data_IF_853266652011
#
_entry.id   IF_853266652011
#
_cell.length_a   1.000
_cell.length_b   1.000
_cell.length_c   1.000
_cell.angle_alpha   90.00
_cell.angle_beta   90.00
_cell.angle_gamma   90.00
#
_symmetry.space_group_name_H-M   'P 1'
#
loop_
_entity.id
_entity.type
_entity.pdbx_description
1 polymer ?
#
# COMPACT_ATOMS: atom_id res chain seq x y z
N UNK A 1 -42.50 -3.03 77.95
CA UNK A 1 -41.17 -2.41 77.31
C UNK A 1 -40.62 -3.17 76.61
N UNK A 2 -40.91 -3.53 74.69
CA UNK A 2 -39.79 -4.31 73.93
C UNK A 2 -40.79 -4.53 72.48
N UNK A 3 -40.69 -3.62 71.53
CA UNK A 3 -40.91 -3.03 69.99
C UNK A 3 -40.24 -4.17 69.53
N UNK A 4 -40.59 -4.89 68.68
CA UNK A 4 -39.82 -5.41 67.69
C UNK A 4 -39.78 -5.09 66.25
N UNK A 5 -38.96 -4.37 65.98
CA UNK A 5 -38.88 -3.79 64.66
C UNK A 5 -38.77 -5.14 63.85
N UNK A 6 -39.31 -4.97 62.79
CA UNK A 6 -39.47 -6.23 61.66
C UNK A 6 -38.22 -4.89 60.19
N UNK A 7 -37.50 -5.91 60.24
CA UNK A 7 -36.68 -5.26 59.51
C UNK A 7 -36.50 -5.78 58.13
N UNK A 8 -36.50 -5.19 56.88
CA UNK A 8 -36.80 -5.83 55.45
C UNK A 8 -35.62 -5.57 55.00
N UNK A 9 -34.83 -6.41 54.33
CA UNK A 9 -33.50 -6.78 53.73
C UNK A 9 -33.54 -5.38 52.00
N UNK A 10 -33.12 -4.38 52.06
CA UNK A 10 -33.33 -3.98 50.95
C UNK A 10 -32.28 -4.54 50.05
N UNK A 11 -31.71 -5.39 48.97
CA UNK A 11 -31.05 -6.14 48.37
C UNK A 11 -30.67 -4.84 47.01
N UNK A 12 -29.19 -4.38 47.28
CA UNK A 12 -28.99 -3.12 46.46
C UNK A 12 -28.20 -4.25 45.32
N UNK A 13 -29.32 -4.34 44.03
CA UNK A 13 -28.61 -4.42 42.88
C UNK A 13 -27.27 -3.91 41.94
N UNK A 14 -26.10 -4.57 42.36
CA UNK A 14 -25.07 -4.16 41.32
C UNK A 14 -25.34 -4.08 40.22
N UNK A 15 -25.60 -3.21 39.41
CA UNK A 15 -25.95 -3.22 38.11
C UNK A 15 -24.03 -3.34 37.27
N UNK A 16 -24.10 -4.15 37.11
CA UNK A 16 -22.60 -5.13 36.44
C UNK A 16 -22.19 -4.33 34.99
N UNK A 17 -21.75 -3.39 34.82
CA UNK A 17 -21.57 -2.41 33.74
C UNK A 17 -20.15 -3.10 32.57
N UNK A 18 -20.80 -3.71 31.15
CA UNK A 18 -20.51 -4.48 30.87
C UNK A 18 -19.04 -3.60 30.48
N UNK A 19 -17.66 -4.13 30.62
CA UNK A 19 -16.46 -3.44 30.30
C UNK A 19 -16.42 -3.81 28.82
N UNK A 20 -16.77 -2.98 28.10
CA UNK A 20 -15.94 -2.77 26.42
C UNK A 20 -15.10 -2.93 26.27
N UNK A 21 -14.22 -4.36 26.23
CA UNK A 21 -12.73 -4.37 25.68
C UNK A 21 -12.80 -3.89 23.95
N UNK A 22 -12.10 -2.64 23.82
CA UNK A 22 -11.37 -2.22 22.76
C UNK A 22 -10.69 -3.19 22.40
N UNK A 23 -10.98 -4.20 21.68
CA UNK A 23 -9.78 -4.71 20.65
C UNK A 23 -8.66 -4.12 20.12
N UNK A 24 -7.81 -4.13 20.83
CA UNK A 24 -6.67 -3.47 19.77
C UNK A 24 -6.18 -3.95 18.42
N UNK A 25 -6.15 -2.85 17.81
CA UNK A 25 -5.68 -3.40 16.11
C UNK A 25 -4.41 -4.47 16.10
N UNK A 26 -5.20 -5.16 15.66
CA UNK A 26 -3.99 -6.92 15.42
C UNK A 26 -2.80 -6.00 14.24
N UNK A 27 -2.77 -5.11 13.64
CA UNK A 27 -1.65 -4.67 12.74
C UNK A 27 -0.71 -3.28 13.30
N UNK A 28 0.17 -3.39 13.36
CA UNK A 28 0.96 -1.90 13.38
C UNK A 28 1.39 -1.54 12.24
N UNK A 29 0.97 -0.04 11.84
CA UNK A 29 1.58 0.55 10.73
C UNK A 29 3.12 1.42 10.95
N UNK A 30 4.43 0.98 10.15
CA UNK A 30 5.54 2.12 10.10
C UNK A 30 5.13 2.33 8.64
N UNK A 31 5.42 3.87 8.60
CA UNK A 31 5.67 4.33 7.25
C UNK A 31 7.33 3.59 6.77
N UNK A 32 7.63 3.90 5.28
CA UNK A 32 8.88 3.67 4.70
C UNK A 32 10.06 4.44 5.47
N UNK A 33 10.02 5.68 5.26
CA UNK A 33 10.48 6.54 5.87
C UNK A 33 11.32 6.53 6.80
N UNK A 34 9.93 5.63 7.88
CA UNK A 34 10.53 5.91 9.59
C UNK A 34 11.39 4.69 9.62
N UNK A 35 11.34 3.89 8.30
CA UNK A 35 12.31 2.57 8.85
C UNK A 35 13.47 2.53 7.83
N UNK A 36 13.55 3.47 6.45
CA UNK A 36 14.84 2.90 5.46
C UNK A 36 14.98 4.25 5.04
N UNK A 37 16.21 4.84 4.60
CA UNK A 37 16.74 5.80 4.14
C UNK A 37 17.40 6.84 4.92
N UNK A 38 17.76 7.78 4.52
CA UNK A 38 18.94 8.78 5.55
C UNK A 38 17.81 9.29 6.74
N UNK A 39 16.12 9.37 6.56
CA UNK A 39 15.91 10.23 7.54
C UNK A 39 15.39 8.85 8.62
N UNK A 40 15.34 7.36 8.82
CA UNK A 40 14.75 6.40 9.08
C UNK A 40 15.14 6.25 10.67
N UNK A 41 14.11 6.20 11.83
CA UNK A 41 14.62 5.91 12.53
C UNK A 41 14.52 4.40 13.37
N UNK A 42 15.54 3.84 14.03
CA UNK A 42 15.33 2.19 14.18
C UNK A 42 14.28 2.30 15.47
N UNK A 43 13.12 1.14 13.95
CA UNK A 43 12.23 1.26 14.90
C UNK A 43 11.93 -0.15 15.77
N UNK A 44 11.37 0.01 17.03
CA UNK A 44 11.23 -1.29 17.63
C UNK A 44 10.24 -2.40 18.06
N UNK A 45 10.47 -3.65 17.36
CA UNK A 45 9.18 -4.76 17.37
C UNK A 45 9.60 -5.40 18.55
N UNK A 46 8.84 -5.76 18.75
CA UNK A 46 8.34 -6.42 19.92
C UNK A 46 7.87 -7.84 19.74
N UNK A 47 8.62 -9.38 20.05
CA UNK A 47 8.26 -10.58 20.12
C UNK A 47 7.58 -10.74 21.17
N UNK A 48 6.37 -11.78 21.70
CA UNK A 48 6.05 -11.82 22.59
C UNK A 48 6.02 -13.35 22.75
N UNK A 49 6.11 -14.12 23.94
CA UNK A 49 6.12 -15.56 24.00
C UNK A 49 5.17 -16.20 23.51
N UNK A 50 4.59 -17.00 23.14
CA UNK A 50 4.02 -17.82 22.02
C UNK A 50 3.05 -17.12 21.44
N UNK A 51 3.31 -15.81 20.72
CA UNK A 51 3.16 -15.18 19.77
C UNK A 51 3.63 -14.86 18.87
N UNK A 52 3.49 -15.43 17.26
CA UNK A 52 4.23 -14.74 16.77
C UNK A 52 3.85 -13.35 15.87
N UNK A 53 5.08 -12.81 15.04
CA UNK A 53 5.10 -11.13 14.70
C UNK A 53 4.80 -11.35 13.00
N UNK A 54 4.47 -11.17 12.49
CA UNK A 54 4.53 -11.01 11.04
C UNK A 54 5.10 -9.16 10.71
N UNK A 55 6.18 -9.13 9.83
CA UNK A 55 6.28 -8.24 8.93
C UNK A 55 6.07 -7.87 7.67
N UNK A 56 4.89 -6.94 7.24
CA UNK A 56 4.52 -7.34 5.75
C UNK A 56 5.64 -6.24 4.87
N UNK A 57 5.90 -6.47 3.68
CA UNK A 57 6.05 -5.49 2.88
C UNK A 57 5.29 -5.55 1.75
N UNK A 58 3.41 -6.06 1.77
CA UNK A 58 3.05 -6.44 0.57
C UNK A 58 2.29 -4.88 0.51
N UNK A 59 2.45 -3.94 0.95
CA UNK A 59 1.56 -2.96 1.09
C UNK A 59 2.70 -1.86 -0.06
N UNK A 60 3.75 -2.00 -0.07
CA UNK A 60 5.28 -1.74 -0.73
C UNK A 60 4.93 -1.95 -2.15
N UNK A 61 4.55 -3.25 -2.34
CA UNK A 61 4.95 -4.13 -3.51
C UNK A 61 6.11 -4.43 -3.64
N UNK A 62 7.25 -4.35 -2.60
CA UNK A 62 8.58 -4.78 -2.62
C UNK A 62 8.64 -6.19 -2.08
N UNK A 63 9.55 -6.94 -3.07
CA UNK A 63 10.05 -8.00 -2.85
C UNK A 63 10.98 -8.34 -1.68
N UNK A 64 11.13 -8.95 -0.47
CA UNK A 64 12.69 -9.56 0.64
C UNK A 64 13.25 -10.51 -0.33
N UNK A 65 14.84 -9.44 -0.85
CA UNK A 65 15.80 -10.46 -1.29
C UNK A 65 16.29 -10.96 -0.05
N UNK A 66 17.21 -10.38 1.10
CA UNK A 66 18.28 -10.61 1.66
C UNK A 66 17.28 -9.99 3.39
N UNK A 67 17.22 -10.82 4.31
CA UNK A 67 17.65 -11.20 5.78
C UNK A 67 18.71 -11.15 6.39
N UNK A 68 18.83 -10.43 7.58
CA UNK A 68 19.64 -10.65 8.52
C UNK A 68 19.34 -10.28 10.42
N UNK A 69 20.56 -11.18 11.07
CA UNK A 69 19.77 -11.34 12.18
C UNK A 69 20.45 -11.16 13.26
N UNK A 70 21.42 -10.36 13.66
CA UNK A 70 22.53 -10.25 14.41
C UNK A 70 22.71 -11.03 16.03
N UNK A 71 21.73 -11.50 16.02
CA UNK A 71 21.53 -12.58 17.52
C UNK A 71 20.10 -13.57 17.04
N UNK A 72 20.21 -14.36 16.92
CA UNK A 72 19.32 -15.23 16.96
C UNK A 72 19.13 -16.13 18.02
N UNK A 73 19.63 -16.16 19.10
CA UNK A 73 19.95 -16.58 20.06
C UNK A 73 18.34 -16.58 20.91
N UNK A 74 17.35 -15.92 20.59
CA UNK A 74 16.08 -15.68 21.49
C UNK A 74 15.08 -15.48 19.96
N UNK A 75 15.10 -15.22 19.14
CA UNK A 75 14.29 -14.91 18.00
C UNK A 75 14.67 -15.67 16.75
N UNK A 76 13.70 -16.28 15.71
CA UNK A 76 13.47 -17.14 14.92
C UNK A 76 12.68 -16.37 13.96
N UNK A 77 13.60 -16.60 12.55
CA UNK A 77 12.71 -15.34 11.70
C UNK A 77 12.40 -16.79 10.68
N UNK A 78 10.97 -16.67 9.74
CA UNK A 78 10.79 -17.37 8.57
C UNK A 78 10.04 -16.24 7.53
N UNK A 79 10.28 -17.13 6.41
CA UNK A 79 9.69 -15.89 4.80
C UNK A 79 8.72 -16.93 4.36
N UNK A 80 7.91 -16.22 3.44
CA UNK A 80 6.27 -17.02 2.85
C UNK A 80 7.43 -17.04 1.78
N UNK A 81 8.21 -17.33 0.86
CA UNK A 81 8.91 -17.27 -0.16
C UNK A 81 10.38 -17.54 -0.22
N UNK A 82 11.06 -17.48 -0.71
CA UNK A 82 12.44 -17.78 -1.17
C UNK A 82 13.15 -16.71 -1.14
N UNK A 83 14.44 -16.37 -0.54
CA UNK A 83 15.28 -15.41 -0.49
C UNK A 83 16.51 -15.93 -1.56
N UNK A 84 16.96 -14.51 -2.29
CA UNK A 84 18.47 -14.60 -3.02
C UNK A 84 19.03 -15.33 -2.42
N UNK A 85 19.41 -16.23 -3.14
CA UNK A 85 20.89 -16.67 -3.02
C UNK A 85 20.96 -17.50 -1.75
N UNK A 86 19.67 -18.01 -1.51
CA UNK A 86 19.40 -19.24 0.00
C UNK A 86 19.01 -20.73 -0.90
N UNK A 87 18.06 -20.18 -1.93
CA UNK A 87 17.11 -21.25 -2.46
C UNK A 87 17.70 -21.45 -3.70
N UNK A 88 18.19 -22.45 -4.01
CA UNK A 88 18.35 -22.60 -5.66
C UNK A 88 16.93 -23.85 -6.67
N UNK A 89 16.55 -24.22 -5.86
CA UNK A 89 15.09 -24.53 -6.32
C UNK A 89 13.75 -24.46 -6.18
N UNK A 90 13.47 -22.81 -5.83
CA UNK A 90 12.53 -22.22 -5.23
C UNK A 90 11.56 -22.21 -5.85
N UNK A 91 10.48 -22.92 -5.90
CA UNK A 91 8.60 -22.94 -6.29
C UNK A 91 7.97 -21.90 -6.32
N UNK A 92 8.37 -20.75 -4.94
CA UNK A 92 7.88 -19.47 -5.06
C UNK A 92 9.09 -18.42 -5.07
N UNK A 93 9.35 -17.73 -6.26
CA UNK A 93 10.30 -16.44 -5.79
C UNK A 93 10.07 -15.36 -5.10
N UNK A 94 10.49 -15.35 -4.13
CA UNK A 94 10.49 -13.91 -3.91
C UNK A 94 9.42 -14.02 -2.75
N UNK A 95 9.86 -13.48 -1.17
CA UNK A 95 9.28 -13.33 0.06
C UNK A 95 8.58 -12.22 0.13
N UNK A 96 7.45 -11.65 0.74
CA UNK A 96 6.58 -10.34 1.16
C UNK A 96 6.60 -9.87 2.75
N UNK A 97 6.82 -11.32 3.44
CA UNK A 97 6.43 -11.71 4.35
C UNK A 97 7.74 -12.13 5.39
N UNK A 98 8.04 -11.51 6.74
CA UNK A 98 8.77 -12.33 7.27
C UNK A 98 7.71 -12.52 9.08
N UNK A 99 8.10 -13.55 9.17
CA UNK A 99 7.64 -14.13 10.48
C UNK A 99 8.64 -14.34 11.91
N UNK A 100 8.35 -13.75 12.53
CA UNK A 100 9.26 -13.90 13.92
C UNK A 100 8.82 -14.56 14.85
N UNK A 101 9.27 -15.50 15.29
CA UNK A 101 9.05 -15.95 16.63
C UNK A 101 9.69 -16.43 18.04
N UNK A 102 9.73 -16.14 19.43
CA UNK A 102 10.28 -15.99 19.95
C UNK A 102 10.17 -17.49 20.12
N UNK A 103 12.18 -17.83 20.54
CA UNK A 103 12.24 -19.08 21.45
C UNK A 103 13.32 -19.41 22.60
N UNK A 104 13.28 -19.91 23.22
CA UNK A 104 13.73 -19.75 24.99
C UNK A 104 15.58 -19.70 24.74
N UNK A 105 16.10 -18.83 24.99
CA UNK A 105 17.08 -17.86 25.07
C UNK A 105 18.29 -19.44 25.64
N UNK A 106 19.16 -19.21 23.70
CA UNK A 106 19.79 -20.66 23.61
C UNK A 106 21.41 -20.12 23.84
N UNK A 107 22.39 -20.29 24.28
CA UNK A 107 23.68 -19.57 24.76
C UNK A 107 24.55 -20.42 23.13
N UNK A 108 25.14 -19.23 22.03
CA UNK A 108 25.80 -19.69 21.53
C UNK A 108 26.94 -19.22 21.65
N UNK A 109 27.93 -19.88 21.17
CA UNK A 109 29.47 -19.18 21.61
C UNK A 109 29.88 -18.10 20.88
N UNK A 110 30.36 -17.33 20.78
CA UNK A 110 30.92 -16.84 20.15
C UNK A 110 29.75 -15.13 19.73
N UNK A 111 28.61 -15.71 19.87
CA UNK A 111 27.60 -14.58 19.91
C UNK A 111 27.12 -13.72 21.69
N UNK A 112 26.92 -12.33 21.26
CA UNK A 112 26.67 -11.59 22.84
C UNK A 112 25.33 -11.68 23.11
N UNK A 113 25.24 -11.94 24.43
CA UNK A 113 23.66 -11.84 24.96
C UNK A 113 23.85 -10.71 25.28
N UNK A 114 22.33 -10.34 24.11
CA UNK A 114 21.96 -8.79 24.54
C UNK A 114 20.32 -9.16 24.64
N UNK A 115 19.81 -7.68 25.49
CA UNK A 115 18.53 -7.88 25.43
C UNK A 115 17.14 -7.33 24.06
N UNK A 116 18.10 -7.36 23.36
CA UNK A 116 17.74 -6.42 21.69
C UNK A 116 18.70 -7.21 20.54
N UNK A 117 18.23 -7.46 19.77
CA UNK A 117 18.81 -7.74 18.56
C UNK A 117 18.27 -7.06 16.91
N UNK A 118 19.46 -6.59 15.94
CA UNK A 118 18.96 -6.01 14.86
C UNK A 118 18.63 -6.90 13.98
N UNK A 119 17.59 -6.72 13.00
CA UNK A 119 16.90 -7.29 11.67
C UNK A 119 17.24 -6.32 10.52
N UNK A 120 18.07 -6.40 9.82
CA UNK A 120 18.39 -6.14 8.47
C UNK A 120 17.74 -7.09 7.38
N UNK A 121 16.66 -5.84 6.45
CA UNK A 121 15.96 -6.45 5.48
C UNK A 121 16.62 -5.80 4.61
N UNK A 122 16.62 -6.59 3.19
CA UNK A 122 16.73 -5.97 1.45
C UNK A 122 16.23 -6.32 0.70
N UNK A 123 14.91 -5.50 0.69
CA UNK A 123 14.18 -5.71 -0.46
C UNK A 123 14.30 -4.66 -1.61
N UNK A 124 13.49 -5.39 -2.58
CA UNK A 124 13.52 -4.59 -4.24
C UNK A 124 12.02 -4.88 -4.60
N UNK A 125 12.00 -3.37 -5.18
CA UNK A 125 10.59 -3.17 -6.07
C UNK A 125 10.40 -3.77 -7.46
N UNK A 126 9.44 -3.43 -7.89
CA UNK A 126 9.00 -4.40 -9.15
C UNK A 126 10.12 -3.47 -10.89
N UNK A 127 10.12 -1.93 -10.39
CA UNK A 127 11.42 -1.38 -11.14
C UNK A 127 12.56 -1.70 -10.52
N UNK A 128 13.08 -2.59 -9.96
CA UNK A 128 14.64 -2.87 -9.76
C UNK A 128 14.75 -2.24 -8.33
N UNK A 129 14.79 -1.47 -7.86
CA UNK A 129 15.10 -0.42 -6.79
C UNK A 129 15.04 -1.35 -5.74
N UNK A 130 16.32 -1.23 -4.75
CA UNK A 130 16.68 -1.68 -4.04
C UNK A 130 16.63 -0.80 -2.36
N UNK A 131 16.12 -1.12 -1.58
CA UNK A 131 16.28 -0.85 -0.07
C UNK A 131 16.24 -1.85 1.09
N UNK A 132 17.29 -1.16 2.10
CA UNK A 132 17.58 -2.01 3.40
C UNK A 132 16.24 -0.78 4.91
N UNK A 133 15.79 -1.63 5.01
CA UNK A 133 15.55 -1.96 6.93
C UNK A 133 15.78 -2.21 8.01
N UNK A 134 15.87 -1.87 8.36
CA UNK A 134 16.31 -1.64 10.09
C UNK A 134 15.56 -1.38 10.77
N UNK A 135 15.01 -2.73 11.89
CA UNK A 135 14.31 -2.64 13.04
C UNK A 135 15.02 -3.56 14.54
N UNK A 136 14.66 -2.89 15.22
CA UNK A 136 15.32 -3.50 16.21
C UNK A 136 14.43 -4.38 17.26
N UNK A 137 14.95 -6.02 16.98
CA UNK A 137 13.92 -6.77 17.97
C UNK A 137 14.16 -7.11 19.46
N UNK A 138 12.65 -6.55 20.06
CA UNK A 138 13.11 -7.47 21.48
C UNK A 138 11.85 -8.28 22.22
N UNK A 139 11.92 -8.99 22.84
CA UNK A 139 11.23 -9.81 23.39
C UNK A 139 10.53 -9.27 24.53
N UNK A 140 9.56 -9.50 24.91
CA UNK A 140 8.73 -9.20 25.53
C UNK A 140 7.66 -10.42 26.35
N UNK A 141 7.26 -10.23 27.35
CA UNK A 141 6.11 -11.18 28.30
C UNK A 141 5.01 -10.38 28.82
N UNK A 142 4.62 -9.46 28.25
CA UNK A 142 3.31 -8.92 28.46
C UNK A 142 2.62 -9.08 27.40
N UNK A 143 1.44 -8.28 27.57
CA UNK A 143 0.05 -8.26 26.40
C UNK A 143 0.36 -8.40 25.01
N UNK A 144 0.14 -9.20 23.82
CA UNK A 144 0.39 -8.76 22.39
C UNK A 144 -0.53 -7.70 22.11
N UNK A 145 0.56 -6.48 21.93
CA UNK A 145 -0.10 -5.39 21.17
C UNK A 145 -0.75 -5.37 19.82
N UNK A 146 0.10 -6.31 19.06
CA UNK A 146 -0.08 -6.71 17.40
C UNK A 146 0.71 -7.82 17.40
N UNK A 147 -0.26 -8.94 16.03
CA UNK A 147 0.82 -9.54 15.50
C UNK A 147 1.03 -9.46 14.05
N UNK A 148 1.00 -8.46 13.88
CA UNK A 148 1.01 -7.74 12.35
C UNK A 148 1.87 -6.39 12.39
N UNK A 149 2.88 -6.09 11.73
CA UNK A 149 3.55 -4.92 11.36
C UNK A 149 3.76 -4.62 9.90
N UNK A 150 2.90 -3.80 9.47
CA UNK A 150 3.02 -3.41 8.24
C UNK A 150 3.67 -2.16 7.56
N UNK A 151 4.43 -1.98 7.00
CA UNK A 151 5.26 -1.29 6.10
C UNK A 151 4.50 -0.43 5.24
N UNK A 152 4.57 0.25 5.39
CA UNK A 152 3.36 1.38 4.06
C UNK A 152 4.29 2.55 3.50
N UNK A 153 3.93 2.99 2.10
CA UNK A 153 4.42 3.73 1.82
C UNK A 153 4.08 5.20 2.45
N UNK A 154 4.66 6.16 2.20
CA UNK A 154 4.98 7.28 2.86
C UNK A 154 4.14 7.96 1.85
N UNK A 155 2.59 8.35 2.60
CA UNK A 155 1.82 9.08 0.92
C UNK A 155 2.29 10.40 0.97
N UNK A 156 3.23 10.02 -0.24
CA UNK A 156 2.85 11.06 -1.33
C UNK A 156 1.85 10.65 -2.54
N UNK A 157 1.10 9.43 -2.24
CA UNK A 157 -0.13 8.78 -2.75
C UNK A 157 -1.20 9.52 -1.42
N UNK A 158 -1.02 10.86 -0.91
CA UNK A 158 -2.55 10.94 -1.21
C UNK A 158 -3.35 10.65 -2.43
N UNK A 159 -4.38 9.07 -2.22
CA UNK A 159 -5.46 9.60 -2.56
C UNK A 159 -6.64 10.63 -1.98
N UNK A 160 -5.66 12.19 -1.55
CA UNK A 160 -6.37 12.82 -1.89
C UNK A 160 -6.89 13.05 -3.80
N UNK A 161 -8.10 12.75 -3.95
CA UNK A 161 -8.59 13.47 -4.76
C UNK A 161 -7.89 15.23 -4.96
N UNK A 162 -6.50 15.06 -6.18
CA UNK A 162 -5.89 16.28 -6.07
C UNK A 162 -6.84 17.20 -6.15
N UNK A 163 -7.03 18.01 -4.89
CA UNK A 163 -7.06 19.80 -4.95
C UNK A 163 -7.00 20.19 -6.53
N UNK A 164 -8.24 20.02 -7.53
CA UNK A 164 -7.17 20.64 -8.77
C UNK A 164 -6.51 21.39 -9.06
N UNK A 165 -5.15 21.53 -8.73
CA UNK A 165 -4.37 22.56 -9.62
C UNK A 165 -5.13 23.33 -10.79
N UNK A 166 -5.51 24.36 -10.61
CA UNK A 166 -5.77 25.05 -11.89
C UNK A 166 -5.09 24.40 -13.25
N UNK A 167 -3.81 24.44 -13.04
CA UNK A 167 -2.77 24.37 -14.00
C UNK A 167 -3.27 22.88 -14.56
N UNK A 168 -3.46 21.82 -13.51
CA UNK A 168 -3.58 20.77 -14.11
C UNK A 168 -5.17 20.50 -15.18
N UNK A 169 -6.08 21.46 -14.40
CA UNK A 169 -7.54 21.02 -14.89
C UNK A 169 -7.44 21.93 -16.05
N UNK A 170 -6.67 22.93 -16.42
CA UNK A 170 -5.90 23.49 -17.64
C UNK A 170 -5.78 22.71 -18.69
N UNK A 171 -4.63 21.76 -18.18
CA UNK A 171 -4.16 20.77 -18.67
C UNK A 171 -5.28 19.50 -19.72
N UNK A 172 -5.83 19.57 -18.46
CA UNK A 172 -6.63 18.38 -18.53
C UNK A 172 -7.95 18.18 -19.53
N UNK A 173 -8.49 19.56 -19.39
CA UNK A 173 -9.51 20.16 -20.49
C UNK A 173 -8.84 20.36 -21.74
N UNK A 174 -7.55 20.80 -22.05
CA UNK A 174 -6.90 21.20 -23.52
C UNK A 174 -6.71 19.77 -23.97
N UNK A 175 -6.25 18.58 -23.03
CA UNK A 175 -6.08 17.09 -23.26
C UNK A 175 -8.00 16.79 -23.76
N UNK A 176 -8.95 16.76 -23.36
CA UNK A 176 -10.10 16.11 -23.52
C UNK A 176 -10.51 16.97 -25.07
N UNK A 177 -10.34 18.21 -24.89
CA UNK A 177 -10.65 19.14 -25.99
C UNK A 177 -9.64 18.37 -27.20
N UNK A 178 -8.38 18.04 -27.78
CA UNK A 178 -7.80 17.41 -28.30
C UNK A 178 -8.42 16.41 -28.70
N UNK A 179 -8.98 15.25 -27.47
CA UNK A 179 -9.02 14.38 -27.84
C UNK A 179 -10.37 14.21 -29.26
N UNK A 180 -11.44 15.30 -27.96
CA UNK A 180 -12.83 15.39 -29.09
C UNK A 180 -12.58 15.66 -30.75
N UNK A 181 -11.52 16.74 -30.61
CA UNK A 181 -10.95 17.31 -31.62
C UNK A 181 -10.85 15.59 -32.92
N UNK A 182 -10.01 15.32 -32.28
CA UNK A 182 -9.14 13.97 -32.94
C UNK A 182 -10.86 12.92 -33.25
N UNK A 183 -11.67 12.87 -32.22
CA UNK A 183 -12.84 11.74 -32.57
C UNK A 183 -13.41 12.72 -33.75
N UNK A 184 -13.79 13.77 -33.94
CA UNK A 184 -14.33 14.68 -35.10
C UNK A 184 -13.53 13.83 -36.45
N UNK A 185 -12.11 14.34 -36.29
CA UNK A 185 -11.87 13.87 -38.00
C UNK A 185 -11.78 12.66 -37.86
N UNK A 186 -11.51 11.80 -37.16
CA UNK A 186 -11.91 10.31 -37.30
C UNK A 186 -13.40 10.66 -37.56
N UNK A 187 -14.24 10.90 -37.46
CA UNK A 187 -15.96 10.86 -37.82
C UNK A 187 -15.78 11.25 -39.66
N UNK A 188 -15.15 12.66 -39.74
CA UNK A 188 -15.40 12.67 -40.78
C UNK A 188 -14.25 12.37 -42.03
N UNK A 189 -13.38 11.74 -41.24
CA UNK A 189 -12.66 10.94 -42.38
C UNK A 189 -13.32 9.14 -42.72
N UNK A 190 -14.11 9.05 -41.95
CA UNK A 190 -15.21 7.70 -42.23
C UNK A 190 -13.87 6.54 -41.88
N UNK A 191 -13.47 6.65 -39.96
CA UNK A 191 -12.55 5.74 -39.72
C UNK A 191 -13.17 5.10 -38.36
N UNK A 192 -14.85 5.91 -38.27
CA UNK A 192 -15.44 5.60 -36.92
C UNK A 192 -16.95 6.30 -37.10
N UNK A 193 -18.13 5.65 -36.61
CA UNK A 193 -19.30 6.12 -36.76
C UNK A 193 -20.17 7.08 -35.35
N UNK A 194 -20.56 7.68 -35.24
CA UNK A 194 -21.12 7.77 -34.16
C UNK A 194 -21.81 6.85 -33.52
N UNK A 195 -22.48 5.89 -34.05
CA UNK A 195 -23.12 4.74 -33.10
C UNK A 195 -22.42 3.09 -33.16
N UNK A 196 -20.84 3.14 -33.01
CA UNK A 196 -20.10 2.54 -33.04
C UNK A 196 -19.62 2.39 -31.43
N UNK A 197 -19.76 0.81 -30.95
CA UNK A 197 -19.22 0.62 -29.51
C UNK A 197 -17.46 1.25 -29.23
N UNK A 198 -16.76 1.99 -30.20
CA UNK A 198 -15.67 2.49 -30.05
C UNK A 198 -16.38 3.97 -29.55
N UNK A 199 -17.19 4.71 -30.62
CA UNK A 199 -17.38 6.01 -30.32
C UNK A 199 -18.14 5.94 -28.79
N UNK A 200 -18.52 5.02 -28.12
CA UNK A 200 -19.33 5.14 -26.96
C UNK A 200 -18.25 4.81 -26.04
N UNK A 201 -17.30 3.94 -26.05
CA UNK A 201 -16.13 4.16 -25.15
C UNK A 201 -15.14 4.81 -25.15
N UNK A 202 -14.78 5.76 -26.24
CA UNK A 202 -14.50 7.18 -26.22
C UNK A 202 -14.99 8.24 -25.64
N UNK A 203 -16.75 8.55 -25.20
CA UNK A 203 -17.53 9.04 -24.52
C UNK A 203 -17.06 8.50 -23.27
N UNK A 204 -17.18 7.77 -22.56
CA UNK A 204 -16.92 6.95 -21.46
C UNK A 204 -15.15 8.03 -20.79
N UNK A 205 -14.59 7.10 -21.71
CA UNK A 205 -13.13 8.04 -21.95
C UNK A 205 -12.98 9.12 -21.50
N UNK A 206 -13.86 10.27 -21.81
CA UNK A 206 -13.96 11.47 -22.02
C UNK A 206 -14.18 11.96 -20.70
N UNK A 207 -15.68 10.98 -19.96
CA UNK A 207 -16.35 11.30 -18.94
C UNK A 207 -15.60 10.90 -17.26
N UNK A 208 -14.48 9.57 -17.05
CA UNK A 208 -13.62 9.58 -16.84
C UNK A 208 -12.53 10.80 -16.70
N UNK A 209 -12.11 11.27 -17.90
CA UNK A 209 -10.82 12.75 -17.49
C UNK A 209 -11.75 13.27 -17.28
N UNK A 210 -13.04 14.17 -17.23
CA UNK A 210 -13.91 15.31 -16.51
C UNK A 210 -13.55 15.13 -15.21
N UNK A 211 -14.40 13.51 -14.42
CA UNK A 211 -13.85 13.42 -13.57
C UNK A 211 -12.91 13.32 -12.65
N UNK A 212 -11.68 13.46 -13.31
CA UNK A 212 -10.30 13.61 -12.68
C UNK A 212 -9.62 12.65 -12.83
N UNK A 213 -9.94 11.50 -13.48
CA UNK A 213 -8.84 10.13 -13.92
C UNK A 213 -7.72 10.56 -15.16
N UNK A 214 -6.69 10.45 -14.80
CA UNK A 214 -5.76 10.45 -15.69
C UNK A 214 -5.85 9.46 -17.11
N UNK A 215 -5.09 10.51 -17.97
CA UNK A 215 -5.19 9.09 -19.42
C UNK A 215 -5.20 7.63 -19.23
N UNK A 216 -4.43 7.19 -18.64
CA UNK A 216 -3.73 6.31 -18.82
C UNK A 216 -4.76 4.71 -17.92
N UNK A 217 -5.87 5.38 -16.46
CA UNK A 217 -6.13 4.89 -15.70
C UNK A 217 -8.13 5.06 -16.50
N UNK A 218 -8.37 6.53 -17.34
CA UNK A 218 -9.60 6.55 -17.71
C UNK A 218 -9.50 5.48 -19.25
N UNK A 219 -8.51 5.29 -19.91
CA UNK A 219 -8.51 4.59 -20.75
C UNK A 219 -8.57 3.20 -20.70
N UNK A 220 -8.23 2.99 -19.70
CA UNK A 220 -8.39 1.44 -19.17
C UNK A 220 -9.91 1.27 -18.66
N UNK A 221 -10.10 1.91 -17.56
CA UNK A 221 -11.81 2.70 -17.63
C UNK A 221 -12.64 1.77 -18.91
N UNK A 222 -12.11 3.25 -19.98
CA UNK A 222 -13.06 2.94 -21.21
C UNK A 222 -12.52 1.48 -22.17
N UNK A 223 -11.52 1.14 -21.86
CA UNK A 223 -11.93 -0.12 -22.37
C UNK A 223 -10.78 -0.07 -23.74
N UNK A 224 -10.17 1.28 -23.71
CA UNK A 224 -9.71 2.12 -25.11
C UNK A 224 -7.97 1.78 -24.65
N UNK A 225 -7.67 1.49 -25.84
CA UNK A 225 -5.98 1.53 -25.75
C UNK A 225 -5.34 2.67 -25.84
N UNK A 226 -4.22 2.96 -24.76
CA UNK A 226 -3.42 4.26 -25.16
C UNK A 226 -2.82 4.40 -26.35
N UNK A 227 -2.75 3.79 -27.53
CA UNK A 227 -2.14 4.39 -28.76
C UNK A 227 -3.15 5.20 -29.31
N UNK A 228 -4.26 4.33 -29.26
CA UNK A 228 -5.57 4.79 -29.69
C UNK A 228 -5.83 6.91 -29.38
N UNK A 229 -5.80 6.53 -27.88
CA UNK A 229 -6.03 7.84 -27.66
C UNK A 229 -4.56 8.66 -28.05
N UNK A 230 -3.43 8.39 -27.98
CA UNK A 230 -2.28 9.24 -28.89
C UNK A 230 -2.37 9.48 -30.31
N UNK A 231 -3.82 8.62 -30.96
CA UNK A 231 -3.37 9.05 -32.43
C UNK A 231 -4.69 9.81 -32.61
N UNK A 232 -5.73 10.26 -31.56
CA UNK A 232 -6.70 10.83 -31.90
C UNK A 232 -6.31 12.30 -31.54
N UNK A 233 -5.48 12.27 -30.33
CA UNK A 233 -4.85 13.69 -29.62
C UNK A 233 -3.62 14.22 -31.05
N UNK A 234 -3.01 13.08 -31.99
CA UNK A 234 -2.71 13.59 -33.07
C UNK A 234 -2.86 14.41 -34.22
N UNK A 235 -3.96 13.48 -34.29
CA UNK A 235 -5.30 13.72 -35.41
C UNK A 235 -5.86 15.14 -35.30
N UNK A 236 -6.22 15.44 -33.69
CA UNK A 236 -6.94 16.85 -33.58
C UNK A 236 -5.55 18.11 -34.11
N UNK A 237 -4.54 17.90 -33.57
CA UNK A 237 -3.12 18.82 -33.89
C UNK A 237 -3.37 18.80 -35.60
N UNK A 238 -3.37 17.89 -36.52
CA UNK A 238 -3.16 17.63 -38.09
C UNK A 238 -4.69 18.39 -38.38
N UNK A 239 -5.59 18.62 -37.95
CA UNK A 239 -6.99 18.84 -37.99
C UNK A 239 -7.03 20.78 -37.58
N UNK A 240 -6.02 21.20 -36.74
CA UNK A 240 -6.07 22.49 -36.70
C UNK A 240 -5.34 23.17 -37.50
N UNK A 241 -4.24 22.08 -37.90
CA UNK A 241 -3.01 22.94 -39.29
C UNK A 241 -4.02 22.91 -40.57
N UNK A 242 -5.53 22.35 -40.53
CA UNK A 242 -5.86 22.34 -42.30
C UNK A 242 -7.07 23.59 -42.31
N UNK A 243 -7.71 24.12 -41.35
CA UNK A 243 -8.40 25.14 -40.94
C UNK A 243 -7.33 26.58 -41.07
N UNK A 244 -6.63 26.49 -40.96
CA UNK A 244 -5.47 27.57 -40.67
C UNK A 244 -5.09 28.06 -42.22
N UNK A 245 -5.30 27.19 -43.21
CA UNK A 245 -4.62 26.78 -44.73
C UNK A 245 -4.94 27.55 -46.07
N UNK A 246 -6.87 27.92 -45.53
CA UNK A 246 -7.90 28.65 -46.45
C UNK A 246 -7.82 29.89 -46.31
N UNK A 247 -6.96 30.62 -45.88
CA UNK A 247 -7.00 32.42 -45.95
C UNK A 247 -5.97 32.62 -46.80
N UNK A 248 -6.00 32.52 -48.03
CA UNK A 248 -5.72 33.73 -49.25
C UNK A 248 -6.83 33.76 -50.21
#
# INVERSE_FOLDING_TARGET
MKKFLIGIPLALAFACVPLSTIAAPVVRTIKQTQASGQGAILQTINVWNGHGVAISFYELGETIKKVWLDDPSQILLDTDGCLEGLDQNCSSPGAGLIHLRRILRVNIPGIPQTSTTLLTVVTQSSSGERKTYSFRLATSNGTPKYSQVAIKADVAREQTTPKPQLQSLVKTQQTINQIRGGIVAAIKSGWMNQQDELHQRLQKLIGYLQAGDNISTAANKASVSQNLVNKLIALSKSSDNLTQGNGL
#
